data_IF_884335181275
#
_entry.id   IF_884335181275
#
_cell.length_a   1.000
_cell.length_b   1.000
_cell.length_c   1.000
_cell.angle_alpha   90.00
_cell.angle_beta   90.00
_cell.angle_gamma   90.00
#
_symmetry.space_group_name_H-M   'P 1'
#
loop_
_entity.id
_entity.type
_entity.pdbx_description
1 polymer ?
#
# COMPACT_ATOMS: atom_id res chain seq x y z
N UNK A 1 38.97 -22.89 -0.16
CA UNK A 1 38.34 -21.85 0.58
C UNK A 1 37.08 -21.37 -0.29
N UNK A 2 35.50 -22.38 -0.71
CA UNK A 2 34.62 -22.20 -1.51
C UNK A 2 33.91 -20.98 -1.08
N UNK A 3 34.20 -19.60 -1.40
CA UNK A 3 32.51 -18.31 -1.66
C UNK A 3 31.47 -19.19 -1.75
N UNK A 4 30.53 -20.14 -0.72
CA UNK A 4 29.50 -20.30 -1.10
C UNK A 4 28.50 -18.88 -1.13
N UNK A 5 28.32 -18.47 -2.36
CA UNK A 5 27.34 -17.37 -3.29
C UNK A 5 25.96 -17.92 -2.75
N UNK A 6 25.21 -17.28 -1.78
CA UNK A 6 23.85 -18.04 -1.60
C UNK A 6 23.17 -17.62 -2.61
N UNK A 7 22.53 -18.67 -3.15
CA UNK A 7 21.82 -18.92 -4.55
C UNK A 7 20.51 -18.03 -4.39
N UNK A 8 19.98 -17.48 -3.17
CA UNK A 8 18.76 -16.92 -2.92
C UNK A 8 18.71 -15.80 -2.13
N UNK A 9 19.66 -14.45 -2.66
CA UNK A 9 19.32 -13.66 -2.32
C UNK A 9 18.36 -13.37 -1.26
N UNK A 10 18.46 -13.52 -0.02
CA UNK A 10 16.88 -13.22 0.96
C UNK A 10 15.96 -12.14 0.06
N UNK A 11 15.18 -11.88 0.66
CA UNK A 11 13.89 -11.08 0.24
C UNK A 11 14.35 -9.74 0.82
N UNK A 12 14.63 -8.98 -0.56
CA UNK A 12 15.32 -7.98 -0.85
C UNK A 12 14.80 -6.62 0.73
N UNK A 13 15.61 -6.21 1.25
CA UNK A 13 15.26 -5.33 2.55
C UNK A 13 14.31 -3.98 1.98
N UNK A 14 13.59 -3.26 2.61
CA UNK A 14 13.37 -1.96 1.51
C UNK A 14 14.40 -0.86 1.07
N UNK A 15 15.48 -0.93 1.40
CA UNK A 15 16.37 -0.52 0.72
C UNK A 15 16.46 -0.46 -1.01
N UNK A 16 17.00 -2.17 -0.53
CA UNK A 16 17.22 -3.10 -1.65
C UNK A 16 16.00 -2.79 -2.79
N UNK A 17 14.57 -2.48 -2.40
CA UNK A 17 13.43 -2.82 -3.32
C UNK A 17 13.09 -1.40 -3.58
N UNK A 18 14.09 -0.27 -2.62
CA UNK A 18 13.66 1.03 -3.00
C UNK A 18 14.76 1.20 -4.16
N UNK A 19 15.77 0.60 -4.62
CA UNK A 19 17.02 1.25 -5.25
C UNK A 19 15.93 0.40 -6.91
N UNK A 20 15.53 -0.88 -6.64
CA UNK A 20 15.05 -1.41 -8.10
C UNK A 20 14.05 -0.72 -8.26
N UNK A 21 12.97 -0.57 -7.46
CA UNK A 21 12.29 0.77 -8.25
C UNK A 21 12.67 2.07 -8.61
N UNK A 22 13.81 2.69 -7.89
CA UNK A 22 14.14 3.71 -8.66
C UNK A 22 15.02 3.80 -9.91
N UNK A 23 15.61 2.12 -10.19
CA UNK A 23 16.23 1.81 -11.84
C UNK A 23 14.92 1.79 -12.59
N UNK A 24 13.35 1.03 -12.17
CA UNK A 24 12.42 1.18 -12.89
C UNK A 24 12.08 2.62 -13.37
N UNK A 25 11.87 3.47 -12.32
CA UNK A 25 11.76 4.73 -12.59
C UNK A 25 12.41 5.31 -13.79
N UNK A 26 13.98 5.10 -13.74
CA UNK A 26 14.32 5.64 -14.36
C UNK A 26 14.52 5.47 -16.06
N UNK A 27 14.67 3.84 -16.15
CA UNK A 27 14.03 3.08 -17.29
C UNK A 27 12.65 4.10 -17.84
N UNK A 28 11.47 3.91 -17.16
CA UNK A 28 10.09 3.92 -17.80
C UNK A 28 9.81 5.71 -17.58
N UNK A 29 10.57 6.04 -16.29
CA UNK A 29 10.01 7.53 -16.23
C UNK A 29 9.38 7.69 -14.76
N UNK A 30 9.07 8.73 -14.05
CA UNK A 30 8.25 9.06 -13.15
C UNK A 30 6.61 8.90 -13.33
N UNK A 31 6.57 9.51 -14.49
CA UNK A 31 5.35 9.91 -15.07
C UNK A 31 4.28 7.83 -15.25
N UNK A 32 4.88 7.52 -15.56
CA UNK A 32 4.70 6.20 -16.23
C UNK A 32 4.73 5.12 -15.60
N UNK A 33 5.14 4.75 -14.37
CA UNK A 33 4.82 3.76 -13.85
C UNK A 33 2.71 4.13 -13.20
N UNK A 34 2.86 5.79 -12.93
CA UNK A 34 1.31 5.93 -11.96
C UNK A 34 0.24 5.64 -13.26
N UNK A 35 0.85 6.58 -14.81
CA UNK A 35 -0.38 6.21 -15.89
C UNK A 35 -0.81 4.47 -15.76
N UNK A 36 0.76 3.81 -15.81
CA UNK A 36 0.16 2.33 -16.21
C UNK A 36 -0.66 1.66 -14.93
N UNK A 37 -0.42 2.15 -14.06
CA UNK A 37 -1.24 1.27 -12.75
C UNK A 37 -2.62 2.25 -12.40
N UNK A 38 -3.07 3.55 -13.25
CA UNK A 38 -4.03 4.56 -13.10
C UNK A 38 -5.35 3.79 -14.11
N UNK A 39 -4.46 3.76 -15.21
CA UNK A 39 -4.75 2.76 -16.99
C UNK A 39 -5.32 0.92 -16.36
N UNK A 40 -4.55 0.50 -15.74
CA UNK A 40 -4.67 -1.20 -15.38
C UNK A 40 -6.05 -1.24 -14.51
N UNK A 41 -5.84 -0.43 -13.43
CA UNK A 41 -7.06 -0.02 -11.86
C UNK A 41 -7.99 0.27 -13.04
N UNK A 42 -8.21 1.05 -13.85
CA UNK A 42 -9.73 1.07 -14.02
C UNK A 42 -9.92 0.54 -14.83
N UNK A 43 -9.14 -0.15 -15.76
CA UNK A 43 -9.79 -1.41 -16.81
C UNK A 43 -9.71 -2.89 -15.57
N UNK A 44 -9.38 -3.28 -14.58
CA UNK A 44 -9.35 -3.96 -13.68
C UNK A 44 -10.61 -3.85 -12.89
N UNK A 45 -11.11 -2.34 -12.46
CA UNK A 45 -12.30 -2.17 -12.11
C UNK A 45 -13.52 -2.32 -12.80
N UNK A 46 -13.47 -1.82 -14.07
CA UNK A 46 -14.50 -2.20 -15.12
C UNK A 46 -14.89 -3.40 -15.29
N UNK A 47 -13.93 -4.49 -15.35
CA UNK A 47 -14.02 -5.73 -15.24
C UNK A 47 -14.50 -6.28 -14.36
N UNK A 48 -14.17 -6.01 -13.19
CA UNK A 48 -14.94 -6.01 -12.06
C UNK A 48 -16.05 -6.10 -11.59
N UNK A 49 -16.75 -4.67 -12.08
CA UNK A 49 -17.59 -4.70 -12.22
C UNK A 49 -18.92 -5.49 -13.21
N UNK A 50 -18.34 -5.98 -14.51
CA UNK A 50 -18.94 -6.22 -15.51
C UNK A 50 -19.03 -7.74 -15.06
N UNK A 51 -17.87 -8.23 -14.47
CA UNK A 51 -18.08 -9.95 -13.86
C UNK A 51 -19.48 -10.21 -12.58
N UNK A 52 -19.53 -8.91 -12.43
CA UNK A 52 -20.17 -8.78 -10.86
C UNK A 52 -21.74 -9.11 -11.35
N UNK A 53 -22.17 -7.91 -12.92
CA UNK A 53 -23.53 -8.00 -13.25
C UNK A 53 -23.73 -9.30 -14.33
N UNK A 54 -22.85 -9.84 -14.68
CA UNK A 54 -22.50 -11.36 -15.39
C UNK A 54 -23.22 -11.95 -14.36
N UNK A 55 -22.18 -12.16 -13.32
CA UNK A 55 -22.94 -13.07 -11.75
C UNK A 55 -24.22 -13.20 -11.66
N UNK A 56 -24.25 -11.57 -11.56
CA UNK A 56 -25.86 -11.45 -11.21
C UNK A 56 -27.46 -11.97 -12.12
N UNK A 57 -26.70 -11.86 -13.36
CA UNK A 57 -27.88 -12.26 -14.28
C UNK A 57 -27.69 -13.61 -14.62
N UNK A 58 -26.51 -14.07 -14.41
CA UNK A 58 -26.49 -15.27 -14.31
C UNK A 58 -27.23 -16.03 -13.17
N UNK A 59 -27.15 -15.55 -12.30
CA UNK A 59 -28.01 -16.10 -10.74
C UNK A 59 -29.46 -15.59 -11.00
N UNK A 60 -29.80 -14.35 -11.83
CA UNK A 60 -31.08 -14.10 -11.85
C UNK A 60 -31.62 -15.18 -12.76
N UNK A 61 -31.16 -15.71 -13.83
CA UNK A 61 -31.37 -16.60 -14.73
C UNK A 61 -31.30 -18.15 -14.28
N UNK A 62 -30.39 -18.22 -13.13
CA UNK A 62 -30.63 -20.00 -12.81
C UNK A 62 -31.51 -19.77 -11.42
N UNK A 63 -31.97 -18.81 -10.66
CA UNK A 63 -32.92 -18.56 -9.71
C UNK A 63 -33.91 -17.47 -9.18
N UNK A 64 -34.93 -17.83 -10.03
CA UNK A 64 -36.65 -16.98 -8.93
C UNK A 64 -36.15 -17.35 -7.56
N UNK A 65 -35.22 -17.84 -6.97
CA UNK A 65 -35.00 -18.30 -5.76
C UNK A 65 -34.15 -17.99 -4.43
N UNK A 66 -34.21 -16.46 -4.17
CA UNK A 66 -33.16 -16.21 -2.81
C UNK A 66 -33.36 -15.11 -2.96
N UNK A 67 -34.44 -14.08 -2.38
CA UNK A 67 -34.59 -13.14 -1.94
C UNK A 67 -33.50 -12.66 -0.92
N UNK A 68 -33.04 -11.58 -0.37
CA UNK A 68 -32.50 -10.71 0.67
C UNK A 68 -30.87 -11.07 0.87
N UNK A 69 -29.94 -9.65 0.52
CA UNK A 69 -28.52 -8.97 0.81
C UNK A 69 -28.76 -7.63 1.33
N UNK A 70 -30.35 -6.86 1.66
CA UNK A 70 -29.97 -5.36 1.82
C UNK A 70 -28.67 -5.11 2.91
N UNK A 71 -28.21 -4.10 2.33
CA UNK A 71 -27.66 -2.87 3.10
C UNK A 71 -26.82 -3.33 4.41
N UNK A 72 -26.07 -2.19 4.53
CA UNK A 72 -25.21 -1.79 5.64
C UNK A 72 -23.70 -2.09 5.70
N UNK A 73 -22.96 -1.18 5.58
CA UNK A 73 -22.34 -0.51 6.69
C UNK A 73 -21.64 0.79 6.00
N UNK A 74 -22.18 2.08 6.31
CA UNK A 74 -21.42 2.94 6.97
C UNK A 74 -20.16 3.09 7.31
N UNK A 75 -19.99 4.67 6.81
CA UNK A 75 -19.16 5.67 7.93
C UNK A 75 -18.01 5.52 8.49
N UNK A 76 -17.27 6.42 7.59
CA UNK A 76 -16.13 7.39 8.57
C UNK A 76 -14.71 6.76 9.34
N UNK A 77 -13.80 7.39 8.73
CA UNK A 77 -12.92 8.54 9.63
C UNK A 77 -11.66 8.96 8.56
N UNK A 78 -12.50 10.52 9.28
CA UNK A 78 -11.33 11.17 8.98
C UNK A 78 -10.28 11.44 10.37
N UNK A 79 -9.46 11.51 9.85
CA UNK A 79 -8.14 11.17 10.99
C UNK A 79 -6.76 11.54 10.11
N UNK A 80 -6.51 12.75 10.24
CA UNK A 80 -5.89 13.83 11.73
C UNK A 80 -6.04 15.22 10.88
N UNK A 81 -7.10 15.88 11.09
CA UNK A 81 -6.56 17.09 11.67
C UNK A 81 -5.37 17.32 12.38
N UNK A 82 -4.45 18.14 11.80
CA UNK A 82 -3.19 18.90 12.43
C UNK A 82 -3.78 20.11 12.92
N UNK A 83 -2.85 20.25 14.11
CA UNK A 83 -3.15 21.37 14.90
C UNK A 83 -3.83 21.15 16.42
N UNK A 84 -2.78 21.21 17.15
CA UNK A 84 -2.64 21.22 18.45
C UNK A 84 -1.08 21.65 18.87
N UNK A 85 -0.86 22.33 18.65
CA UNK A 85 0.44 23.36 19.68
C UNK A 85 0.64 23.01 20.93
N UNK A 86 2.02 22.92 21.08
CA UNK A 86 2.72 23.00 22.10
C UNK A 86 3.69 23.41 21.91
N UNK A 87 4.12 24.63 22.15
CA UNK A 87 5.78 25.41 21.79
C UNK A 87 6.06 25.13 23.33
N UNK A 88 7.37 25.39 23.56
CA UNK A 88 8.54 25.88 24.48
C UNK A 88 8.69 24.47 26.01
N UNK A 89 9.86 23.98 25.54
CA UNK A 89 10.95 24.76 26.60
C UNK A 89 12.66 24.15 26.32
N UNK A 90 13.39 24.69 26.73
CA UNK A 90 14.32 24.38 27.22
C UNK A 90 15.51 23.94 26.13
N UNK A 91 16.39 24.87 25.40
CA UNK A 91 18.16 24.78 25.30
C UNK A 91 18.32 24.47 26.68
N UNK A 92 19.69 23.64 26.48
CA UNK A 92 20.99 23.69 27.48
C UNK A 92 21.05 22.47 28.73
N UNK A 93 21.36 21.27 28.72
CA UNK A 93 22.52 21.10 29.69
C UNK A 93 23.54 20.27 29.32
N UNK A 94 24.94 20.20 29.40
CA UNK A 94 25.88 19.47 28.72
C UNK A 94 26.49 18.18 30.51
N UNK A 95 27.14 17.36 29.70
CA UNK A 95 28.06 16.78 30.33
C UNK A 95 27.39 15.76 31.61
N UNK A 96 27.57 14.49 31.98
CA UNK A 96 28.44 14.05 33.16
C UNK A 96 28.59 12.75 33.14
N UNK A 97 29.80 12.43 33.48
CA UNK A 97 30.34 10.80 33.06
C UNK A 97 31.01 10.30 34.38
N UNK A 98 30.47 8.86 34.40
CA UNK A 98 31.01 7.73 35.26
C UNK A 98 30.71 6.45 34.82
N UNK A 99 31.33 5.68 34.57
CA UNK A 99 32.38 4.87 34.79
C UNK A 99 31.54 3.77 36.23
N UNK A 100 31.65 2.37 35.93
CA UNK A 100 32.10 1.29 37.30
C UNK A 100 32.15 0.13 35.80
N UNK A 101 33.65 -0.48 35.60
CA UNK A 101 34.31 -0.55 36.25
C UNK A 101 33.57 -2.30 37.27
#
# INVERSE_FOLDING_TARGET
MATLVPLFPGIPGGIEVFVVLLIIVLLFGANKLPKLARSSGQAMGEFKKGREEVEQELAEMQGKGAENAENVESAETQSSTIDSDSTSSATEETVETEKQN
#
